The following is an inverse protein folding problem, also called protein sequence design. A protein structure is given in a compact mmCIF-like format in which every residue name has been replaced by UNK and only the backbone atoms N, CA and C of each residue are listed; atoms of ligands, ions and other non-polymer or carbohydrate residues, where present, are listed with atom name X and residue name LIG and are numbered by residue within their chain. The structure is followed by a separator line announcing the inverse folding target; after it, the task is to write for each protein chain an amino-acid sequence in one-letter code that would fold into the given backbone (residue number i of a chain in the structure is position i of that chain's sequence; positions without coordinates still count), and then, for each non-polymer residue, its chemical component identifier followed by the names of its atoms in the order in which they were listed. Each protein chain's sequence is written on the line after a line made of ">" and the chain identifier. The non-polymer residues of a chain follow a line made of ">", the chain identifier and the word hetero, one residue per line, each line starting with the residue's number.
data_IF_646457085989
#
_entry.id   IF_646457085989
#
_cell.length_a   1.000
_cell.length_b   1.000
_cell.length_c   1.000
_cell.angle_alpha   90.00
_cell.angle_beta   90.00
_cell.angle_gamma   90.00
#
_symmetry.space_group_name_H-M   'P 1'
#
loop_
_entity.id
_entity.type
_entity.pdbx_description
1 polymer ?
#
# COMPACT_ATOMS: atom_id res chain seq x y z
N UNK A 1 -6.30 -10.80 18.52
CA UNK A 1 -6.75 -9.94 18.81
C UNK A 1 -8.56 -9.97 18.17
N UNK A 2 -9.70 -9.37 18.71
CA UNK A 2 -10.37 -9.41 18.20
C UNK A 2 -10.95 -9.00 16.47
N UNK A 3 -11.66 -9.76 15.73
CA UNK A 3 -11.98 -9.18 14.63
C UNK A 3 -12.76 -7.76 14.70
N UNK A 4 -13.71 -7.68 15.74
CA UNK A 4 -14.26 -6.55 15.99
C UNK A 4 -13.14 -5.22 15.63
N UNK A 5 -12.09 -5.45 16.04
CA UNK A 5 -11.38 -4.19 16.17
C UNK A 5 -10.75 -3.95 14.73
N UNK A 6 -10.67 -4.78 14.32
CA UNK A 6 -10.20 -4.85 12.77
C UNK A 6 -11.38 -4.71 12.03
N UNK A 7 -12.37 -4.60 11.73
CA UNK A 7 -13.60 -4.06 11.11
C UNK A 7 -13.71 -2.46 11.53
N UNK A 8 -13.08 -2.17 12.97
CA UNK A 8 -13.68 -0.70 13.49
C UNK A 8 -12.25 0.05 12.65
N UNK A 9 -11.04 -0.30 12.55
CA UNK A 9 -10.30 0.42 11.63
C UNK A 9 -10.24 0.20 9.96
N UNK A 10 -11.23 -0.26 9.44
CA UNK A 10 -11.14 -0.35 7.80
C UNK A 10 -12.64 1.04 7.88
N UNK A 11 -13.91 1.09 9.01
CA UNK A 11 -14.47 2.01 9.21
C UNK A 11 -13.61 3.51 9.23
N UNK A 12 -12.76 3.56 10.05
CA UNK A 12 -11.74 4.53 10.55
C UNK A 12 -11.41 5.12 9.13
N UNK A 13 -10.88 4.48 8.69
CA UNK A 13 -9.73 4.23 7.29
C UNK A 13 -10.78 5.09 6.25
N UNK A 14 -12.11 4.41 5.79
CA UNK A 14 -13.13 4.77 5.11
C UNK A 14 -13.76 5.92 5.50
N UNK A 15 -14.07 6.44 6.71
CA UNK A 15 -14.17 7.60 7.49
C UNK A 15 -13.23 9.06 7.02
N UNK A 16 -12.10 8.20 7.44
CA UNK A 16 -11.05 9.40 7.25
C UNK A 16 -10.92 10.02 5.85
N UNK A 17 -10.84 9.19 4.47
CA UNK A 17 -10.41 9.33 3.41
C UNK A 17 -11.87 10.07 2.92
N UNK A 18 -12.89 9.90 3.40
CA UNK A 18 -14.29 10.43 2.40
C UNK A 18 -14.68 11.33 3.04
N UNK A 19 -14.04 11.75 4.50
CA UNK A 19 -14.05 13.55 5.07
C UNK A 19 -13.29 14.28 4.68
N UNK A 20 -11.81 13.06 4.53
CA UNK A 20 -10.78 14.24 4.15
C UNK A 20 -9.63 14.30 2.78
N UNK A 21 -10.35 14.68 1.73
CA UNK A 21 -9.61 14.86 0.81
C UNK A 21 -8.23 15.14 0.45
N UNK A 22 -7.13 14.34 0.10
CA UNK A 22 -5.52 14.94 0.34
C UNK A 22 -5.17 14.98 1.87
N UNK A 23 -5.85 13.97 2.64
CA UNK A 23 -5.14 14.00 4.44
C UNK A 23 -3.86 13.72 4.88
N UNK A 24 -2.95 13.10 3.59
CA UNK A 24 -1.44 13.40 3.79
C UNK A 24 -1.05 14.40 2.73
N UNK A 25 -1.99 14.85 2.13
CA UNK A 25 -1.02 15.64 1.00
C UNK A 25 -1.07 15.27 -0.21
N UNK A 26 -0.39 16.18 -1.18
CA UNK A 26 -0.86 15.68 -2.56
C UNK A 26 1.23 15.46 -3.17
N UNK A 27 2.17 16.11 -2.15
CA UNK A 27 3.52 15.05 -2.05
C UNK A 27 3.56 13.80 -2.25
N UNK A 28 4.34 13.14 -3.08
CA UNK A 28 5.09 11.74 -2.31
C UNK A 28 5.86 11.66 -0.89
N UNK A 29 4.99 10.89 -0.19
CA UNK A 29 6.09 10.49 1.32
C UNK A 29 7.07 10.50 0.62
N UNK A 30 8.51 10.67 1.80
CA UNK A 30 10.22 10.76 1.77
C UNK A 30 9.95 8.78 1.69
N UNK A 31 9.81 8.28 2.26
CA UNK A 31 9.67 6.43 2.02
C UNK A 31 9.46 6.34 0.24
N UNK A 32 8.54 6.62 0.36
CA UNK A 32 8.36 6.82 -1.60
C UNK A 32 9.65 6.91 -2.03
N UNK A 33 9.49 8.08 -2.19
CA UNK A 33 10.82 8.27 -2.98
C UNK A 33 12.13 7.99 -2.79
N UNK A 34 12.31 7.44 -1.54
CA UNK A 34 13.42 6.94 -1.34
C UNK A 34 13.52 4.99 -1.68
N UNK A 35 12.56 4.36 -2.20
CA UNK A 35 11.94 3.13 -2.58
C UNK A 35 11.91 3.68 -4.04
N UNK A 36 11.31 4.28 -5.00
CA UNK A 36 11.84 4.70 -5.82
C UNK A 36 12.96 4.57 -6.85
N UNK A 37 13.95 5.06 -5.50
CA UNK A 37 15.59 5.22 -5.96
C UNK A 37 16.17 3.77 -6.49
N UNK A 38 15.69 2.83 -5.15
CA UNK A 38 15.52 1.61 -5.04
C UNK A 38 15.51 0.14 -6.14
N UNK A 39 14.18 1.27 -6.53
CA UNK A 39 13.27 0.23 -7.61
C UNK A 39 14.23 0.68 -8.80
N UNK A 40 14.17 1.77 -9.24
CA UNK A 40 14.90 2.43 -10.50
C UNK A 40 16.43 1.06 -10.82
N UNK A 41 17.01 1.62 -9.46
CA UNK A 41 18.00 0.43 -9.49
C UNK A 41 18.39 -0.72 -9.98
N UNK A 42 16.83 -1.83 -9.59
CA UNK A 42 16.83 -2.90 -9.66
C UNK A 42 15.66 -3.42 -10.69
N UNK A 43 15.63 -1.97 -11.82
CA UNK A 43 14.61 -2.31 -13.04
C UNK A 43 13.25 -3.42 -12.55
N UNK A 44 12.76 -2.19 -11.24
CA UNK A 44 11.74 -2.76 -10.91
C UNK A 44 10.49 -2.16 -12.23
N UNK A 45 9.74 -3.22 -12.83
CA UNK A 45 8.73 -2.27 -13.60
C UNK A 45 7.14 -2.65 -13.51
N UNK A 46 7.25 -3.79 -12.66
CA UNK A 46 5.52 -3.75 -11.88
C UNK A 46 5.12 -4.21 -10.52
N UNK A 47 4.96 -3.40 -9.98
CA UNK A 47 4.83 -3.32 -8.41
C UNK A 47 3.66 -3.60 -8.07
N UNK A 48 3.35 -4.01 -6.69
CA UNK A 48 1.97 -3.98 -6.00
C UNK A 48 2.44 -2.86 -5.09
N UNK A 49 1.43 -2.16 -4.74
CA UNK A 49 1.21 -0.91 -3.46
C UNK A 49 0.27 -1.42 -2.79
N UNK A 50 0.45 -2.42 -0.93
CA UNK A 50 -0.14 -2.37 -0.19
C UNK A 50 -0.67 -1.28 0.41
N UNK A 51 -1.80 -0.95 0.83
CA UNK A 51 -2.63 0.16 1.68
C UNK A 51 -2.41 1.35 1.16
N UNK A 52 -2.42 1.63 -0.37
CA UNK A 52 -2.20 2.31 -1.06
C UNK A 52 -2.94 4.24 -0.75
N UNK A 53 -3.86 3.96 0.21
CA UNK A 53 -4.77 5.28 0.25
C UNK A 53 -5.50 5.79 -0.40
N UNK A 54 -5.04 7.09 -0.54
CA UNK A 54 -5.56 8.63 -1.23
C UNK A 54 -4.61 8.29 -2.83
N UNK A 55 -3.79 7.92 -2.57
CA UNK A 55 -2.45 7.01 -4.11
C UNK A 55 -1.32 8.05 -4.30
N UNK A 56 -0.70 9.16 -3.43
CA UNK A 56 0.18 9.89 -3.40
C UNK A 56 1.16 9.16 -3.99
N UNK A 57 1.67 8.37 -3.56
CA UNK A 57 3.06 7.35 -3.61
C UNK A 57 2.79 6.57 -4.98
N UNK A 58 1.48 5.72 -5.01
CA UNK A 58 0.89 5.51 -6.62
C UNK A 58 1.31 6.08 -7.40
N UNK A 59 0.93 7.62 -7.43
CA UNK A 59 1.11 8.67 -8.90
C UNK A 59 2.68 8.51 -8.80
N UNK A 60 3.64 9.03 -7.87
CA UNK A 60 4.93 8.77 -8.13
C UNK A 60 5.52 7.82 -9.03
N UNK A 61 5.47 6.15 -8.37
CA UNK A 61 5.79 5.55 -9.19
C UNK A 61 5.33 5.23 -10.75
N UNK A 62 3.65 5.44 -10.97
CA UNK A 62 3.62 5.03 -12.42
C UNK A 62 3.94 6.48 -13.25
N UNK A 63 4.16 7.49 -12.49
CA UNK A 63 4.76 9.13 -13.35
C UNK A 63 6.23 8.69 -13.38
N UNK A 64 7.17 7.49 -13.24
CA UNK A 64 8.47 6.70 -13.14
C UNK A 64 8.30 5.72 -14.00
N UNK A 65 7.65 5.46 -15.14
CA UNK A 65 7.30 4.40 -16.01
C UNK A 65 7.46 3.26 -15.32
N UNK A 66 6.67 3.07 -14.11
CA UNK A 66 6.82 1.79 -13.04
C UNK A 66 5.00 1.76 -12.91
N UNK A 67 4.50 0.24 -13.53
CA UNK A 67 3.51 -0.16 -13.62
C UNK A 67 2.68 -0.62 -12.24
N UNK A 68 1.55 0.13 -11.60
CA UNK A 68 1.36 -0.04 -10.21
C UNK A 68 0.27 -0.75 -9.90
N UNK A 69 0.04 -1.68 -9.24
CA UNK A 69 -0.68 -1.97 -8.52
C UNK A 69 -1.69 -1.85 -7.55
N UNK A 70 -2.28 -0.66 -6.96
CA UNK A 70 -2.63 -0.15 -5.83
C UNK A 70 -3.52 -0.70 -5.32
N UNK A 71 -3.36 -0.93 -3.83
CA UNK A 71 -4.42 -1.94 -3.66
C UNK A 71 -4.82 -1.16 -2.09
N UNK A 72 -5.62 -1.11 -1.78
CA UNK A 72 -6.78 -0.28 -0.38
C UNK A 72 -8.10 -1.52 -0.08
N UNK A 73 -8.21 -1.11 0.95
CA UNK A 73 -9.88 -1.76 1.52
C UNK A 73 -10.63 -0.44 1.58
N UNK A 74 -10.43 0.82 1.52
CA UNK A 74 -11.31 2.02 1.65
C UNK A 74 -11.65 1.99 -0.07
N UNK A 75 -13.07 1.94 0.41
CA UNK A 75 -13.82 2.59 -1.47
C UNK A 75 -13.56 4.32 -1.25
N UNK A 76 -13.30 4.78 -0.35
CA UNK A 76 -12.88 6.36 -0.51
C UNK A 76 -11.87 6.60 -1.03
N UNK A 77 -10.79 5.80 -0.70
CA UNK A 77 -9.37 5.66 -1.04
C UNK A 77 -9.09 5.41 -2.37
N UNK A 78 -9.27 4.19 -2.86
CA UNK A 78 -10.06 4.09 -4.49
C UNK A 78 -9.93 4.53 -5.22
N UNK A 79 -11.90 5.40 -4.97
CA UNK A 79 -12.44 6.06 -5.78
C UNK A 79 -11.37 7.32 -6.05
N UNK A 80 -10.19 8.06 -4.88
CA UNK A 80 -9.97 8.94 -5.14
C UNK A 80 -8.66 8.84 -6.38
N UNK A 81 -8.12 7.55 -5.56
CA UNK A 81 -7.11 6.96 -6.54
C UNK A 81 -7.51 7.12 -8.39
N UNK A 82 -8.66 6.25 -8.47
CA UNK A 82 -8.85 6.57 -10.01
C UNK A 82 -9.24 7.61 -10.26
N UNK A 83 -9.68 8.96 -9.87
CA UNK A 83 -9.74 10.03 -10.04
C UNK A 83 -8.78 10.35 -10.34
N UNK A 84 -7.24 10.52 -9.59
CA UNK A 84 -5.99 10.96 -10.13
C UNK A 84 -5.80 10.58 -11.34
N UNK A 85 -5.63 9.03 -11.16
CA UNK A 85 -5.21 8.37 -12.55
C UNK A 85 -5.89 8.83 -13.55
N UNK A 86 -7.12 8.85 -13.78
CA UNK A 86 -7.42 9.85 -14.64
C UNK A 86 -6.66 11.09 -14.85
N UNK A 87 -7.30 11.99 -14.02
CA UNK A 87 -6.91 13.59 -13.98
C UNK A 87 -5.14 13.58 -15.04
N UNK A 88 -4.29 12.62 -14.67
CA UNK A 88 -3.34 12.71 -14.88
C UNK A 88 -2.61 11.62 -16.08
N UNK A 89 -3.74 11.16 -16.85
CA UNK A 89 -3.70 10.01 -18.20
C UNK A 89 -2.46 8.67 -17.57
N UNK A 90 -3.21 8.26 -16.33
CA UNK A 90 -1.94 7.10 -15.70
C UNK A 90 -3.10 5.57 -16.30
N UNK A 91 -4.09 5.67 -16.52
CA UNK A 91 -4.65 4.64 -17.07
C UNK A 91 -4.06 3.16 -17.23
N UNK A 92 -2.85 3.16 -18.08
CA UNK A 92 -2.35 2.78 -18.34
C UNK A 92 -1.30 2.08 -17.77
N UNK A 93 -0.67 2.79 -16.64
CA UNK A 93 0.15 2.75 -15.61
C UNK A 93 -0.10 2.17 -14.35
N UNK A 94 -1.61 2.30 -13.56
CA UNK A 94 -2.18 2.22 -12.48
C UNK A 94 -3.08 1.48 -12.82
N UNK A 95 -3.39 0.16 -11.97
CA UNK A 95 -4.28 -0.42 -11.83
C UNK A 95 -5.05 -0.55 -10.20
N UNK A 96 -5.69 0.23 -10.37
CA UNK A 96 -6.55 0.71 -8.83
C UNK A 96 -7.65 -0.54 -8.42
N UNK A 97 -7.37 -1.96 -7.49
CA UNK A 97 -8.29 -2.64 -7.32
C UNK A 97 -8.85 -2.09 -5.15
N UNK A 98 -10.26 -2.60 -5.11
CA UNK A 98 -10.72 -2.71 -3.68
C UNK A 98 -9.96 -3.84 -3.39
N UNK A 99 -9.46 -4.15 -2.06
CA UNK A 99 -8.66 -5.12 -1.48
C UNK A 99 -8.29 -5.13 -0.21
N UNK A 100 -8.26 -6.06 0.58
CA UNK A 100 -8.31 -6.26 1.65
C UNK A 100 -6.87 -7.23 2.06
N UNK A 101 -5.92 -7.12 2.30
CA UNK A 101 -4.60 -7.21 2.65
C UNK A 101 -4.67 -8.48 3.48
N UNK A 102 -5.45 -8.85 4.33
CA UNK A 102 -5.52 -10.36 4.96
C UNK A 102 -6.17 -11.14 3.85
N UNK A 103 -6.78 -11.35 2.51
CA UNK A 103 -6.83 -12.21 1.95
C UNK A 103 -5.88 -12.45 0.86
N UNK A 104 -6.13 -13.43 0.33
CA UNK A 104 -4.94 -13.71 -1.21
C UNK A 104 -4.43 -12.74 -2.01
N UNK A 105 -3.56 -12.62 -1.96
CA UNK A 105 -3.17 -11.81 -3.09
C UNK A 105 -3.56 -12.14 -4.71
N UNK A 106 -4.24 -11.36 -5.58
CA UNK A 106 -4.62 -11.80 -6.67
C UNK A 106 -3.20 -11.91 -7.79
N UNK A 107 -2.53 -12.47 -7.62
CA UNK A 107 -1.32 -12.05 -8.35
C UNK A 107 -0.95 -13.90 -8.48
N UNK A 108 -0.69 -13.99 -9.90
CA UNK A 108 0.58 -15.33 -9.93
C UNK A 108 1.62 -15.29 -9.51
N UNK A 109 2.54 -16.37 -8.97
CA UNK A 109 3.72 -16.81 -8.46
C UNK A 109 4.20 -15.96 -9.46
N UNK A 110 4.92 -15.89 -8.52
CA UNK A 110 6.61 -15.07 -9.29
C UNK A 110 6.12 -14.28 -10.40
N UNK A 111 5.35 -13.01 -10.64
CA UNK A 111 5.00 -12.41 -11.52
C UNK A 111 5.32 -10.49 -10.99
N UNK A 112 5.86 -10.12 -10.01
CA UNK A 112 5.59 -9.07 -9.64
C UNK A 112 7.19 -8.57 -9.05
N UNK A 113 7.95 -7.62 -9.50
CA UNK A 113 9.07 -6.94 -9.38
C UNK A 113 9.38 -6.40 -8.36
N UNK A 114 8.31 -5.75 -7.53
CA UNK A 114 8.26 -5.26 -6.46
C UNK A 114 7.07 -5.05 -5.52
N UNK A 115 7.27 -5.16 -4.31
CA UNK A 115 6.16 -5.15 -3.42
C UNK A 115 6.87 -3.48 -2.52
N UNK A 116 5.62 -2.38 -2.50
CA UNK A 116 5.83 -1.11 -1.01
C UNK A 116 4.86 -1.63 -0.33
N UNK A 117 4.62 -0.82 1.01
CA UNK A 117 4.05 -0.25 1.59
C UNK A 117 4.48 0.41 2.52
N UNK A 118 3.26 1.68 2.83
CA UNK A 118 3.54 2.57 3.87
C UNK A 118 2.97 2.77 5.33
N UNK A 119 3.41 2.29 6.18
CA UNK A 119 2.88 1.81 7.65
C UNK A 119 1.63 1.18 7.53
N UNK A 120 1.34 -0.22 6.46
CA UNK A 120 0.90 -1.12 6.70
C UNK A 120 0.69 -1.71 7.79
N UNK A 121 2.08 -2.42 8.07
CA UNK A 121 2.27 -3.36 8.79
C UNK A 121 2.07 -2.66 10.78
N UNK A 122 1.86 -1.88 10.85
CA UNK A 122 1.62 -1.26 12.16
C UNK A 122 0.19 -0.93 12.41
N UNK A 123 -0.96 -1.51 11.14
CA UNK A 123 -2.13 -1.69 11.49
C UNK A 123 -2.55 -2.88 12.22
N UNK A 124 -3.91 -2.44 12.28
CA UNK A 124 -4.58 -3.59 13.70
C UNK A 124 -4.53 -4.84 12.69
N UNK A 125 -3.31 -5.78 12.59
CA UNK A 125 -3.55 -7.04 11.49
C UNK A 125 -2.91 -8.17 13.25
N UNK A 126 -3.12 -9.28 12.78
CA UNK A 126 -2.95 -9.84 13.98
C UNK A 126 -1.33 -11.04 13.74
N UNK A 127 -0.43 -11.26 14.07
CA UNK A 127 0.62 -12.16 13.87
C UNK A 127 0.38 -12.98 12.69
N UNK A 128 -0.59 -13.63 12.74
CA UNK A 128 -0.79 -14.32 11.73
C UNK A 128 -1.44 -14.02 10.47
N UNK A 129 -1.75 -12.64 10.58
CA UNK A 129 -2.23 -12.21 9.13
C UNK A 129 -1.25 -11.37 8.96
N UNK A 130 -0.34 -10.94 9.58
CA UNK A 130 1.20 -10.47 9.03
C UNK A 130 2.29 -11.37 8.40
N UNK A 131 1.82 -12.85 8.74
CA UNK A 131 2.58 -13.72 8.12
C UNK A 131 2.52 -14.26 7.19
N UNK A 132 1.06 -14.67 7.02
CA UNK A 132 0.15 -14.96 5.58
C UNK A 132 0.61 -13.56 4.49
N UNK A 133 0.57 -12.54 5.18
CA UNK A 133 0.86 -12.01 4.10
C UNK A 133 1.79 -11.33 3.83
N UNK A 134 2.90 -11.63 4.71
CA UNK A 134 4.34 -11.98 3.88
C UNK A 134 4.85 -13.27 3.52
N UNK A 135 3.88 -14.08 3.28
CA UNK A 135 4.30 -15.21 2.90
C UNK A 135 3.34 -14.82 1.64
N UNK A 136 2.34 -14.53 1.10
CA UNK A 136 1.56 -14.01 -0.18
C UNK A 136 2.70 -13.05 -1.03
N UNK A 137 3.26 -12.28 -0.32
CA UNK A 137 4.09 -11.27 -0.79
C UNK A 137 5.27 -11.86 -1.52
N UNK A 138 6.17 -13.04 -0.96
CA UNK A 138 6.99 -13.99 -1.00
C UNK A 138 6.75 -14.64 -1.99
N UNK A 139 5.53 -15.20 -2.36
CA UNK A 139 4.67 -15.88 -3.27
C UNK A 139 4.78 -15.37 -4.52
N UNK A 140 4.23 -14.29 -4.31
CA UNK A 140 4.19 -13.30 -6.38
C UNK A 140 5.24 -12.27 -6.46
N UNK A 141 6.58 -12.22 -5.57
CA UNK A 141 7.61 -11.67 -5.83
C UNK A 141 8.49 -12.48 -6.93
N UNK A 142 8.85 -12.37 -8.20
CA UNK A 142 10.06 -12.68 -8.56
C UNK A 142 11.06 -13.11 -7.58
N UNK A 143 12.01 -14.19 -8.14
CA UNK A 143 13.05 -14.55 -7.80
C UNK A 143 13.90 -12.75 -7.92
N UNK A 144 14.56 -12.82 -6.57
CA UNK A 144 15.24 -11.24 -6.58
C UNK A 144 14.38 -10.20 -6.58
N UNK A 145 12.85 -9.97 -6.74
CA UNK A 145 12.19 -9.10 -6.32
C UNK A 145 12.12 -8.36 -4.93
N UNK A 146 11.80 -7.44 -4.82
CA UNK A 146 12.32 -6.62 -3.58
C UNK A 146 10.43 -6.16 -2.93
N UNK A 147 10.86 -6.53 -1.64
CA UNK A 147 9.48 -5.80 -0.54
C UNK A 147 10.05 -4.88 0.29
N UNK A 148 9.09 -3.71 0.26
CA UNK A 148 10.31 -2.14 0.96
C UNK A 148 9.25 -2.15 1.50
N UNK A 149 8.97 -1.67 2.76
CA UNK A 149 7.81 -1.31 3.78
C UNK A 149 8.42 -0.78 5.15
N UNK A 150 7.53 0.51 5.72
CA UNK A 150 7.53 1.03 6.91
C UNK A 150 6.77 0.88 7.72
N UNK A 151 7.29 0.90 9.11
CA UNK A 151 6.57 0.78 10.58
C UNK A 151 6.94 1.40 11.19
N UNK A 152 6.35 1.88 12.39
CA UNK A 152 6.54 2.96 13.40
C UNK A 152 7.74 2.39 14.28
N UNK A 153 8.31 2.75 15.29
CA UNK A 153 9.49 2.93 15.80
C UNK A 153 9.51 3.41 16.98
N UNK A 154 9.75 2.96 17.90
CA UNK A 154 10.10 3.74 19.13
C UNK A 154 9.81 5.16 20.00
N UNK A 155 10.33 6.00 18.44
CA UNK A 155 10.42 7.07 18.79
C UNK A 155 9.11 7.96 18.32
N UNK A 156 7.94 7.00 17.69
CA UNK A 156 6.53 7.15 17.03
C UNK A 156 6.16 7.78 18.29
N UNK A 157 5.15 8.57 18.36
CA UNK A 157 4.30 9.19 19.71
C UNK A 157 3.33 8.60 19.85
N UNK A 158 2.91 8.00 18.94
CA UNK A 158 1.38 6.48 19.36
C UNK A 158 1.86 5.13 20.24
N UNK A 159 3.52 5.03 19.85
CA UNK A 159 4.55 4.05 20.90
C UNK A 159 3.82 3.77 22.07
N UNK A 160 3.56 2.54 22.33
CA UNK A 160 2.98 2.18 23.60
C UNK A 160 1.33 2.28 24.04
N UNK A 161 0.80 3.53 22.85
CA UNK A 161 -0.68 3.94 22.74
C UNK A 161 -1.63 2.90 22.26
N UNK A 162 -1.16 1.69 21.95
CA UNK A 162 -1.88 0.89 21.26
C UNK A 162 -2.89 -0.24 22.33
N UNK A 163 -3.79 -0.57 21.46
CA UNK A 163 -4.69 -1.87 22.06
C UNK A 163 -3.62 -3.15 22.02
N UNK A 164 -3.12 -3.32 23.12
CA UNK A 164 -2.66 -4.85 23.37
C UNK A 164 -3.58 -6.16 23.38
#
# INVERSE_FOLDING_TARGET
>A
MDSEILNKQSQHWENNFSSKPEMFGVSPSNPASYTLEIFKKNNVKNMIELGAGQGRDSLLFAKNDIHVHALDYSPSGINKISEKVSEFELQNKVNVQLFDVRERLPFKDQSIDGCYSHMLYCMALTFEEIENLNNEVHRVLKQGGLNIFTVRNIEDGDYQNGVH
#
